data_IF_232401800480
#
_entry.id   IF_232401800480
#
_cell.length_a   1.000
_cell.length_b   1.000
_cell.length_c   1.000
_cell.angle_alpha   90.00
_cell.angle_beta   90.00
_cell.angle_gamma   90.00
#
_symmetry.space_group_name_H-M   'P 1'
#
loop_
_entity.id
_entity.type
_entity.pdbx_description
1 polymer ?
#
# COMPACT_ATOMS: atom_id res chain seq x y z
N UNK A 1 -4.68 -155.10 55.18
CA UNK A 1 -4.36 -154.21 54.79
C UNK A 1 -2.97 -154.35 54.37
N UNK A 2 -2.70 -153.77 52.36
CA UNK A 2 -1.94 -152.86 52.41
C UNK A 2 -2.15 -152.00 51.47
N UNK A 3 -0.95 -151.81 50.80
CA UNK A 3 -1.02 -150.22 50.86
C UNK A 3 -1.48 -149.64 49.38
N UNK A 4 -2.49 -148.98 48.86
CA UNK A 4 -2.63 -148.11 47.13
C UNK A 4 -1.08 -146.75 47.46
N UNK A 5 -0.76 -146.85 46.63
CA UNK A 5 0.75 -145.98 46.24
C UNK A 5 -0.95 -145.21 45.05
N UNK A 6 -1.05 -143.49 45.56
CA UNK A 6 -1.36 -142.50 44.61
C UNK A 6 -0.13 -142.71 43.64
N UNK A 7 -0.57 -142.32 42.43
CA UNK A 7 0.47 -141.74 41.67
C UNK A 7 -0.37 -140.46 41.16
N UNK A 8 0.54 -139.45 41.79
CA UNK A 8 0.07 -138.06 41.02
C UNK A 8 0.91 -137.80 40.25
N UNK A 9 0.29 -137.51 38.95
CA UNK A 9 0.79 -136.41 37.72
C UNK A 9 1.12 -135.29 38.31
N UNK A 10 2.73 -135.00 38.09
CA UNK A 10 2.88 -133.82 38.29
C UNK A 10 2.95 -132.93 36.89
N UNK A 11 2.09 -132.30 36.63
CA UNK A 11 2.00 -131.37 35.15
C UNK A 11 3.18 -129.82 35.81
N UNK A 12 4.13 -130.41 35.12
CA UNK A 12 4.96 -129.32 34.88
C UNK A 12 4.74 -128.81 34.16
N UNK A 13 4.34 -127.78 33.89
CA UNK A 13 4.10 -126.26 32.82
C UNK A 13 5.57 -125.91 32.29
N UNK A 14 6.09 -126.30 31.30
CA UNK A 14 7.38 -125.81 31.13
C UNK A 14 7.24 -124.51 30.81
N UNK A 15 7.33 -123.46 31.38
CA UNK A 15 7.21 -121.78 31.08
C UNK A 15 8.58 -122.43 30.11
N UNK A 16 8.00 -121.70 28.43
CA UNK A 16 9.09 -121.31 27.09
C UNK A 16 9.32 -120.01 27.92
N UNK A 17 10.34 -119.47 28.32
CA UNK A 17 11.04 -117.95 28.31
C UNK A 17 10.78 -117.42 27.32
N UNK A 18 9.85 -116.32 27.47
CA UNK A 18 9.56 -115.55 26.35
C UNK A 18 11.39 -114.66 25.53
N UNK A 19 11.45 -114.67 24.41
CA UNK A 19 12.83 -114.06 24.39
C UNK A 19 12.28 -112.70 24.02
N UNK A 20 13.51 -111.81 24.71
CA UNK A 20 13.38 -110.49 25.03
C UNK A 20 13.67 -109.77 23.73
N UNK A 21 12.62 -110.11 23.10
CA UNK A 21 12.03 -108.74 21.97
C UNK A 21 12.16 -107.69 21.85
N UNK A 22 13.41 -106.66 22.67
CA UNK A 22 13.39 -105.27 22.93
C UNK A 22 12.20 -104.28 22.69
N UNK A 23 12.11 -103.91 23.44
CA UNK A 23 11.35 -102.15 23.95
C UNK A 23 12.21 -101.00 23.39
N UNK A 24 12.18 -101.01 21.67
CA UNK A 24 12.48 -100.02 21.02
C UNK A 24 11.93 -99.62 21.04
N UNK A 25 11.26 -98.40 21.39
CA UNK A 25 10.90 -96.99 21.36
C UNK A 25 12.22 -96.47 20.70
N UNK A 26 12.51 -96.72 19.68
CA UNK A 26 13.88 -95.28 18.67
C UNK A 26 13.03 -94.13 18.66
N UNK A 27 13.89 -93.49 19.74
CA UNK A 27 14.18 -92.06 20.11
C UNK A 27 14.41 -91.36 18.91
N UNK A 28 13.31 -91.26 18.13
CA UNK A 28 13.82 -90.31 16.93
C UNK A 28 13.98 -88.80 16.89
N UNK A 29 14.47 -88.40 18.29
CA UNK A 29 15.29 -87.25 18.80
C UNK A 29 16.40 -87.42 18.33
N UNK A 30 16.88 -87.10 17.51
CA UNK A 30 17.90 -86.92 16.77
C UNK A 30 18.70 -86.75 15.64
N UNK A 31 19.63 -86.20 14.60
CA UNK A 31 20.21 -86.08 13.44
C UNK A 31 19.57 -85.94 12.07
N UNK A 32 19.80 -85.25 11.40
CA UNK A 32 19.19 -85.00 9.75
C UNK A 32 19.69 -86.56 9.06
N UNK A 33 18.74 -87.20 8.40
CA UNK A 33 18.91 -88.35 7.72
C UNK A 33 19.05 -87.64 6.62
N UNK A 34 20.25 -88.43 5.38
CA UNK A 34 20.33 -88.05 4.13
C UNK A 34 19.41 -88.91 3.35
N UNK A 35 19.12 -88.68 2.36
CA UNK A 35 18.03 -88.62 1.32
C UNK A 35 18.17 -90.66 0.78
N UNK A 36 19.44 -91.27 1.03
CA UNK A 36 19.94 -92.69 1.14
C UNK A 36 19.32 -93.30 2.17
N UNK A 37 20.06 -92.37 2.92
CA UNK A 37 19.69 -93.33 4.41
C UNK A 37 17.62 -93.60 4.92
N UNK A 38 17.69 -92.33 4.55
CA UNK A 38 15.79 -92.27 4.28
C UNK A 38 15.29 -93.68 3.83
N UNK A 39 15.70 -93.62 2.59
CA UNK A 39 15.23 -94.93 1.74
C UNK A 39 15.20 -96.24 1.97
N UNK A 40 16.37 -96.20 2.74
CA UNK A 40 16.90 -97.63 3.36
C UNK A 40 16.34 -98.00 4.70
N UNK A 41 15.77 -96.84 5.46
CA UNK A 41 15.06 -96.79 6.79
C UNK A 41 13.70 -97.06 6.11
N UNK A 42 12.93 -96.64 5.21
CA UNK A 42 11.48 -96.71 4.86
C UNK A 42 11.26 -97.76 4.12
N UNK A 43 12.50 -98.70 3.22
CA UNK A 43 12.29 -99.63 3.25
C UNK A 43 12.37 -100.70 4.38
N UNK A 44 13.37 -100.95 5.03
CA UNK A 44 13.26 -101.44 6.65
C UNK A 44 12.11 -101.18 7.38
N UNK A 45 11.32 -100.10 7.47
CA UNK A 45 10.22 -99.95 7.90
C UNK A 45 9.03 -100.61 7.60
N UNK A 46 8.60 -100.70 6.07
CA UNK A 46 7.85 -101.22 5.34
C UNK A 46 8.03 -102.94 5.04
N UNK A 47 9.29 -103.03 5.11
CA UNK A 47 9.77 -104.53 5.00
C UNK A 47 9.91 -105.25 6.56
N UNK A 48 9.60 -104.94 7.78
CA UNK A 48 9.32 -104.97 8.78
C UNK A 48 7.55 -105.19 9.20
N UNK A 49 6.76 -104.36 8.33
CA UNK A 49 5.08 -104.79 8.14
C UNK A 49 5.32 -105.82 7.48
N UNK A 50 5.79 -106.47 6.54
CA UNK A 50 5.26 -107.44 5.74
C UNK A 50 5.96 -108.52 6.75
N UNK A 51 7.11 -108.35 7.55
CA UNK A 51 7.42 -109.55 8.13
C UNK A 51 6.42 -110.36 9.01
N UNK A 52 6.05 -108.53 9.70
CA UNK A 52 4.95 -108.49 10.61
C UNK A 52 3.46 -109.48 10.39
N UNK A 53 3.19 -109.32 8.88
CA UNK A 53 2.12 -110.07 8.32
C UNK A 53 1.93 -111.90 8.59
N UNK A 54 3.13 -111.68 8.14
CA UNK A 54 3.47 -113.30 8.52
C UNK A 54 3.39 -113.70 9.68
N UNK A 55 3.34 -113.49 10.80
CA UNK A 55 3.24 -113.45 11.95
C UNK A 55 2.05 -113.46 12.65
N UNK A 56 1.09 -112.32 11.75
CA UNK A 56 -0.55 -112.57 12.20
C UNK A 56 -0.84 -113.68 11.48
N UNK A 57 -0.94 -113.88 9.93
CA UNK A 57 -1.32 -115.52 9.39
C UNK A 57 -1.36 -116.27 10.56
N UNK A 58 -0.38 -116.46 10.91
CA UNK A 58 0.19 -118.00 11.76
C UNK A 58 -0.50 -118.10 12.93
N UNK A 59 -0.91 -116.77 13.14
CA UNK A 59 -1.49 -116.63 15.03
C UNK A 59 -3.18 -116.94 14.12
N UNK A 60 -3.49 -116.13 13.49
CA UNK A 60 -4.94 -116.65 12.99
C UNK A 60 -5.02 -117.87 12.68
N UNK A 61 -4.34 -118.99 11.55
CA UNK A 61 -4.17 -119.73 11.25
C UNK A 61 -4.29 -120.72 12.70
N UNK A 62 -3.65 -120.74 13.60
CA UNK A 62 -3.90 -121.08 14.68
C UNK A 62 -4.36 -120.56 15.66
N UNK A 63 -5.24 -120.10 15.94
CA UNK A 63 -6.54 -119.65 16.38
C UNK A 63 -7.65 -120.40 15.63
N UNK A 64 -7.69 -120.43 14.59
CA UNK A 64 -8.54 -121.04 13.62
C UNK A 64 -8.47 -122.26 13.47
N UNK A 65 -7.43 -123.63 13.45
CA UNK A 65 -6.67 -124.56 13.63
C UNK A 65 -7.79 -125.08 15.34
N UNK A 66 -7.35 -124.25 16.23
CA UNK A 66 -7.64 -124.46 17.89
C UNK A 66 -9.58 -124.42 17.90
N UNK A 67 -10.02 -123.41 17.00
CA UNK A 67 -11.44 -123.52 17.06
C UNK A 67 -11.98 -124.99 16.71
N UNK A 68 -11.44 -125.13 15.47
CA UNK A 68 -11.99 -126.40 14.63
C UNK A 68 -11.58 -127.54 15.49
N UNK A 69 -10.30 -127.93 16.46
CA UNK A 69 -10.17 -128.84 17.11
C UNK A 69 -11.07 -129.26 18.53
N UNK A 70 -11.28 -127.62 18.87
CA UNK A 70 -12.90 -127.86 19.80
C UNK A 70 -14.03 -128.02 19.12
N UNK A 71 -14.06 -127.90 18.01
CA UNK A 71 -15.97 -128.23 17.17
C UNK A 71 -15.56 -129.34 16.76
N UNK A 72 -14.86 -130.42 16.05
CA UNK A 72 -14.33 -131.93 15.58
C UNK A 72 -15.16 -132.79 16.98
N UNK A 73 -13.93 -132.40 18.16
CA UNK A 73 -14.57 -132.98 19.39
C UNK A 73 -15.88 -132.99 19.86
N UNK A 74 -16.53 -131.76 20.33
CA UNK A 74 -17.52 -131.17 20.27
C UNK A 74 -18.69 -132.07 19.34
N UNK A 75 -18.92 -132.10 18.06
CA UNK A 75 -19.43 -132.66 17.03
C UNK A 75 -19.48 -134.57 17.26
N UNK A 76 -18.32 -134.97 17.17
CA UNK A 76 -18.00 -136.25 17.81
C UNK A 76 -18.68 -136.52 18.72
N UNK A 77 -18.99 -135.70 20.00
CA UNK A 77 -20.07 -136.36 20.97
C UNK A 77 -21.28 -136.15 21.20
N UNK A 78 -21.76 -135.42 19.60
CA UNK A 78 -23.42 -135.34 19.31
C UNK A 78 -23.57 -136.50 18.67
N UNK A 79 -22.82 -137.47 17.36
CA UNK A 79 -22.42 -138.08 16.35
C UNK A 79 -22.66 -139.47 17.40
N UNK A 80 -22.83 -139.67 18.22
CA UNK A 80 -23.00 -141.28 19.08
C UNK A 80 -24.23 -140.61 20.28
N UNK A 81 -25.34 -140.13 19.02
CA UNK A 81 -26.46 -140.17 19.66
C UNK A 81 -26.72 -141.08 20.92
N UNK A 82 -27.26 -140.58 22.10
CA UNK A 82 -28.15 -141.19 23.36
C UNK A 82 -28.43 -142.38 23.58
N UNK A 83 -26.91 -143.20 23.88
CA UNK A 83 -27.42 -144.68 24.54
C UNK A 83 -26.83 -144.39 25.40
N UNK A 84 -27.12 -144.70 26.69
CA UNK A 84 -26.62 -144.29 28.04
C UNK A 84 -26.85 -145.34 28.41
N UNK A 85 -26.90 -146.66 28.37
CA UNK A 85 -27.08 -147.96 28.78
C UNK A 85 -25.83 -148.51 29.93
N UNK A 86 -25.54 -148.33 31.12
CA UNK A 86 -24.53 -148.39 31.81
C UNK A 86 -23.23 -149.49 31.87
N UNK A 87 -23.23 -149.45 30.62
CA UNK A 87 -21.84 -150.33 30.09
C UNK A 87 -20.67 -149.41 29.77
N UNK A 88 -20.75 -148.22 29.30
CA UNK A 88 -19.49 -147.23 28.64
C UNK A 88 -19.68 -146.51 29.21
N UNK A 89 -19.72 -145.66 31.09
CA UNK A 89 -19.65 -144.51 31.45
C UNK A 89 -18.41 -144.15 31.53
N UNK A 90 -17.99 -145.21 31.95
CA UNK A 90 -16.11 -144.63 31.49
C UNK A 90 -15.89 -144.36 30.47
N UNK A 91 -15.95 -144.67 29.46
CA UNK A 91 -15.90 -144.28 28.58
C UNK A 91 -16.43 -142.81 28.17
N UNK A 92 -17.67 -143.04 28.23
CA UNK A 92 -18.38 -141.78 28.04
C UNK A 92 -18.28 -140.06 29.28
N UNK A 93 -16.96 -140.45 30.64
CA UNK A 93 -16.54 -139.55 31.00
C UNK A 93 -15.29 -139.49 30.58
N UNK A 94 -14.47 -140.19 29.91
CA UNK A 94 -12.95 -140.65 29.17
C UNK A 94 -13.63 -139.43 28.34
N UNK A 95 -14.33 -139.50 27.48
CA UNK A 95 -15.00 -138.32 25.86
C UNK A 95 -15.19 -137.28 26.59
N UNK A 96 -15.96 -136.93 27.38
CA UNK A 96 -16.25 -135.29 27.87
C UNK A 96 -14.83 -134.87 28.78
N UNK A 97 -13.71 -135.68 29.39
CA UNK A 97 -12.59 -135.64 29.84
C UNK A 97 -11.82 -135.02 28.78
N UNK A 98 -11.56 -135.92 27.76
CA UNK A 98 -10.90 -134.88 26.44
C UNK A 98 -11.61 -133.74 25.44
N UNK A 99 -13.11 -133.98 26.30
CA UNK A 99 -13.32 -132.59 24.90
C UNK A 99 -12.95 -131.51 26.28
N UNK A 100 -12.88 -131.19 27.51
CA UNK A 100 -12.75 -130.60 28.15
C UNK A 100 -11.17 -130.48 28.33
N UNK A 101 -10.38 -130.99 27.84
CA UNK A 101 -8.81 -130.96 28.08
C UNK A 101 -8.82 -130.41 26.63
N UNK A 102 -9.64 -130.64 25.38
CA UNK A 102 -9.54 -129.88 23.96
C UNK A 102 -10.02 -128.97 23.66
N UNK A 103 -10.70 -128.66 24.39
CA UNK A 103 -11.45 -127.12 24.45
C UNK A 103 -10.44 -126.31 25.34
N UNK A 104 -9.85 -126.49 26.46
CA UNK A 104 -8.85 -125.99 27.61
C UNK A 104 -7.13 -125.77 26.69
N UNK A 105 -6.88 -126.77 25.71
CA UNK A 105 -5.73 -126.61 24.95
C UNK A 105 -6.08 -125.71 23.65
N UNK A 106 -7.43 -125.70 23.26
CA UNK A 106 -7.80 -124.87 21.81
C UNK A 106 -8.12 -122.94 22.59
N UNK A 107 -8.56 -123.04 23.67
CA UNK A 107 -8.36 -121.88 24.89
C UNK A 107 -7.13 -120.91 24.97
N UNK A 108 -6.41 -122.31 25.04
CA UNK A 108 -5.01 -121.61 25.18
C UNK A 108 -4.48 -121.36 24.26
N UNK A 109 -4.33 -121.85 23.11
CA UNK A 109 -4.10 -121.37 21.68
C UNK A 109 -4.31 -120.50 21.45
N UNK A 110 -5.56 -120.31 21.32
CA UNK A 110 -6.60 -119.07 21.39
C UNK A 110 -6.08 -117.76 21.69
N UNK A 111 -5.48 -117.92 22.70
CA UNK A 111 -5.81 -116.78 23.75
C UNK A 111 -3.86 -116.60 23.53
N UNK A 112 -3.29 -117.41 23.10
CA UNK A 112 -2.01 -116.88 22.41
C UNK A 112 -2.04 -116.46 21.30
N UNK A 113 -2.65 -117.01 20.50
CA UNK A 113 -2.86 -116.30 19.13
C UNK A 113 -3.14 -114.70 19.33
N UNK A 114 -4.24 -114.84 20.46
CA UNK A 114 -4.53 -113.12 20.06
C UNK A 114 -3.79 -112.13 20.91
N UNK A 115 -2.58 -113.27 21.87
CA UNK A 115 -1.47 -111.99 22.52
C UNK A 115 -0.58 -111.80 21.40
N UNK A 116 -0.12 -112.38 20.45
CA UNK A 116 0.22 -112.18 19.46
C UNK A 116 -0.13 -111.29 18.55
N UNK A 117 -1.53 -111.35 18.02
CA UNK A 117 -2.28 -110.37 17.52
C UNK A 117 -2.09 -108.89 17.96
N UNK A 118 -2.27 -108.63 19.20
CA UNK A 118 -1.92 -107.23 20.00
C UNK A 118 -0.73 -106.71 19.93
N UNK A 119 0.24 -107.59 20.53
CA UNK A 119 1.65 -107.39 19.71
C UNK A 119 1.83 -106.82 18.49
N UNK A 120 1.29 -107.19 17.35
CA UNK A 120 1.62 -106.90 15.63
C UNK A 120 0.75 -105.43 15.53
N UNK A 121 -0.29 -105.35 16.51
CA UNK A 121 -1.57 -104.24 16.36
C UNK A 121 -0.73 -102.98 16.90
N UNK A 122 0.35 -102.66 18.02
CA UNK A 122 1.01 -102.20 18.57
C UNK A 122 1.86 -102.00 17.82
N UNK A 123 2.85 -102.68 17.11
CA UNK A 123 3.97 -102.50 16.36
C UNK A 123 3.59 -102.24 14.64
N UNK A 124 2.44 -102.37 14.25
CA UNK A 124 2.06 -101.81 13.26
C UNK A 124 2.01 -99.82 13.49
N UNK A 125 1.25 -99.84 14.64
CA UNK A 125 0.77 -98.97 15.00
C UNK A 125 2.11 -97.18 15.01
N UNK A 126 3.25 -98.28 15.42
CA UNK A 126 4.46 -97.70 16.14
C UNK A 126 5.24 -97.20 14.69
N UNK A 127 5.31 -98.43 13.81
CA UNK A 127 5.96 -97.97 12.17
C UNK A 127 5.16 -97.03 12.05
N UNK A 128 3.82 -96.65 11.67
CA UNK A 128 2.78 -96.24 10.76
C UNK A 128 3.17 -94.86 11.85
N UNK A 129 3.18 -95.02 13.01
CA UNK A 129 3.57 -92.90 13.84
C UNK A 129 5.11 -92.62 13.35
N UNK A 130 5.76 -93.64 13.18
CA UNK A 130 7.37 -93.09 12.80
C UNK A 130 7.38 -92.58 11.83
N UNK A 131 6.94 -93.20 10.79
CA UNK A 131 6.68 -92.39 8.89
C UNK A 131 6.01 -91.20 9.15
N UNK A 132 4.82 -91.40 9.61
CA UNK A 132 3.95 -89.93 9.70
C UNK A 132 5.17 -88.65 10.41
N UNK A 133 5.80 -88.76 11.91
CA UNK A 133 6.45 -87.93 12.31
C UNK A 133 7.87 -87.62 11.55
N UNK A 134 8.37 -88.43 10.99
CA UNK A 134 9.20 -88.65 9.86
C UNK A 134 9.08 -87.41 8.95
N UNK A 135 7.58 -88.09 8.41
CA UNK A 135 7.62 -86.77 6.92
C UNK A 135 6.94 -85.47 7.72
N UNK A 136 6.10 -85.73 8.55
CA UNK A 136 5.76 -84.20 9.81
C UNK A 136 7.04 -83.11 9.62
N UNK A 137 8.19 -83.50 9.81
CA UNK A 137 9.50 -82.71 10.00
C UNK A 137 9.90 -81.67 8.67
N UNK A 138 9.92 -82.41 7.27
CA UNK A 138 10.19 -81.33 6.57
C UNK A 138 9.35 -82.03 4.99
N UNK A 139 9.03 -80.67 4.49
CA UNK A 139 8.30 -80.76 3.02
C UNK A 139 9.53 -82.01 2.10
N UNK A 140 10.15 -82.42 2.27
CA UNK A 140 11.03 -82.76 1.36
C UNK A 140 10.98 -84.18 1.59
N UNK A 141 10.98 -84.31 3.19
CA UNK A 141 10.84 -85.68 3.44
C UNK A 141 9.62 -86.18 3.75
N UNK A 142 8.58 -85.50 3.75
CA UNK A 142 7.31 -85.59 3.69
C UNK A 142 7.28 -86.33 2.03
N UNK A 143 7.17 -85.23 0.94
CA UNK A 143 7.48 -86.31 -0.44
C UNK A 143 8.21 -87.17 -1.07
N UNK A 144 9.81 -87.58 -0.01
CA UNK A 144 9.83 -88.55 -0.48
C UNK A 144 9.33 -89.68 -0.24
N UNK A 145 9.12 -89.87 1.07
CA UNK A 145 8.42 -90.71 2.27
C UNK A 145 6.78 -91.22 0.96
N UNK A 146 6.09 -90.10 0.94
CA UNK A 146 4.55 -89.95 0.08
C UNK A 146 4.84 -90.83 -1.20
N UNK A 147 5.98 -90.58 -2.01
CA UNK A 147 6.80 -91.21 -2.89
C UNK A 147 6.68 -92.69 -2.93
N UNK A 148 7.62 -92.41 -2.28
CA UNK A 148 8.10 -94.10 -1.86
C UNK A 148 7.48 -95.41 -1.00
N UNK A 149 6.23 -94.59 -0.60
CA UNK A 149 4.92 -95.68 0.10
C UNK A 149 4.21 -95.79 -1.23
N UNK A 150 3.47 -94.75 -1.98
CA UNK A 150 2.90 -94.68 -2.98
C UNK A 150 3.38 -95.76 -4.05
N UNK A 151 4.82 -95.99 -3.99
CA UNK A 151 5.48 -96.70 -5.25
C UNK A 151 5.33 -98.54 -4.70
N UNK A 152 5.70 -98.55 -3.34
CA UNK A 152 5.60 -99.52 -2.97
C UNK A 152 4.12 -100.49 -2.79
N UNK A 153 2.88 -99.65 -2.88
CA UNK A 153 1.78 -99.94 -2.52
C UNK A 153 1.69 -100.29 -4.04
N UNK A 154 1.46 -99.69 -4.89
CA UNK A 154 1.12 -100.02 -6.49
C UNK A 154 2.32 -101.40 -7.12
N UNK A 155 3.33 -101.37 -6.72
CA UNK A 155 4.45 -102.24 -6.71
C UNK A 155 4.15 -104.01 -6.39
N UNK A 156 3.48 -103.82 -4.92
CA UNK A 156 3.56 -105.00 -4.55
C UNK A 156 2.17 -105.68 -4.78
N UNK A 157 2.29 -106.69 -4.92
CA UNK A 157 0.86 -108.05 -4.72
C UNK A 157 0.39 -108.22 -3.61
N UNK A 158 -0.64 -108.51 -3.50
CA UNK A 158 -1.57 -108.88 -2.38
C UNK A 158 -1.22 -109.32 -1.36
N UNK A 159 -0.41 -110.31 -1.55
CA UNK A 159 0.50 -111.41 -0.88
C UNK A 159 1.74 -110.52 -0.49
N UNK A 160 2.11 -109.16 -0.71
CA UNK A 160 3.19 -108.82 -0.22
C UNK A 160 3.01 -107.80 0.73
N UNK A 161 1.95 -107.48 0.54
CA UNK A 161 1.71 -106.53 1.52
C UNK A 161 0.22 -106.62 2.28
N UNK A 162 -0.14 -106.82 3.38
CA UNK A 162 -1.44 -107.14 4.02
C UNK A 162 -2.36 -106.01 3.74
N UNK A 163 -3.82 -106.13 3.82
CA UNK A 163 -4.74 -105.82 3.76
C UNK A 163 -4.88 -104.51 5.12
N UNK A 164 -4.21 -104.94 6.07
CA UNK A 164 -4.29 -104.20 7.24
C UNK A 164 -3.21 -102.61 7.08
N UNK A 165 -1.98 -103.25 6.90
CA UNK A 165 -0.91 -102.84 6.53
C UNK A 165 -0.89 -101.68 5.30
N UNK A 166 -1.84 -102.28 4.29
CA UNK A 166 -2.15 -101.54 3.25
C UNK A 166 -2.84 -100.04 3.44
N UNK A 167 -4.13 -100.48 4.33
CA UNK A 167 -4.94 -99.81 4.89
C UNK A 167 -3.94 -98.76 5.60
N UNK A 168 -3.27 -98.97 6.41
CA UNK A 168 -2.48 -98.20 7.55
C UNK A 168 -1.60 -97.12 6.92
N UNK A 169 -0.81 -97.91 5.80
CA UNK A 169 -0.14 -96.90 4.79
C UNK A 169 -0.45 -95.76 4.02
N UNK A 170 -1.98 -96.24 3.39
CA UNK A 170 -2.60 -95.33 2.99
C UNK A 170 -2.73 -94.22 3.79
N UNK A 171 -3.69 -94.43 5.09
CA UNK A 171 -3.87 -93.22 5.86
C UNK A 171 -2.63 -92.72 6.12
N UNK A 172 -1.24 -92.69 6.05
CA UNK A 172 -0.15 -92.42 6.61
C UNK A 172 0.06 -91.29 5.49
N UNK A 173 -0.06 -91.85 4.27
CA UNK A 173 0.28 -91.06 3.30
C UNK A 173 -1.02 -89.85 3.10
N UNK A 174 -2.00 -89.70 3.44
CA UNK A 174 -3.28 -89.62 3.24
C UNK A 174 -2.89 -87.90 4.32
N UNK A 175 -2.69 -88.28 5.27
CA UNK A 175 -2.57 -87.59 6.90
C UNK A 175 -1.09 -86.77 6.40
N UNK A 176 -0.29 -87.18 5.74
CA UNK A 176 1.60 -86.58 5.34
C UNK A 176 1.13 -85.73 3.91
N UNK A 177 -0.07 -85.61 3.46
CA UNK A 177 -0.15 -84.88 2.02
C UNK A 177 -1.09 -83.87 2.71
N UNK A 178 -2.10 -83.76 3.78
CA UNK A 178 -2.48 -83.02 4.63
C UNK A 178 -1.19 -81.81 5.25
N UNK A 179 -0.32 -82.40 5.74
CA UNK A 179 0.61 -81.86 6.61
C UNK A 179 1.26 -81.26 5.94
N UNK A 180 1.76 -81.28 4.13
CA UNK A 180 2.28 -80.94 3.05
C UNK A 180 1.60 -79.42 2.83
N UNK A 181 0.42 -79.57 2.88
CA UNK A 181 -0.53 -78.76 2.03
C UNK A 181 -0.38 -77.05 3.31
N UNK A 182 -0.66 -77.97 4.74
CA UNK A 182 -0.41 -77.00 5.86
C UNK A 182 1.01 -76.56 5.84
N UNK A 183 2.17 -76.70 5.57
CA UNK A 183 3.83 -76.55 5.62
C UNK A 183 3.54 -75.39 4.23
N UNK A 184 3.32 -75.77 3.32
CA UNK A 184 2.75 -74.69 2.27
C UNK A 184 2.33 -73.40 2.34
N UNK A 185 1.04 -73.91 3.27
CA UNK A 185 0.54 -72.62 3.40
C UNK A 185 1.31 -71.57 4.42
N UNK A 186 1.97 -72.03 5.70
CA UNK A 186 2.37 -71.53 6.34
C UNK A 186 4.22 -70.90 5.68
N UNK A 187 4.52 -71.37 4.96
CA UNK A 187 5.76 -70.86 4.43
C UNK A 187 5.05 -69.32 3.45
N UNK A 188 3.81 -69.73 2.60
CA UNK A 188 3.67 -68.76 2.12
C UNK A 188 3.20 -67.03 3.02
N UNK A 189 2.29 -67.48 4.04
CA UNK A 189 2.08 -66.47 5.19
C UNK A 189 3.66 -66.19 5.24
N UNK A 190 3.83 -66.56 5.89
CA UNK A 190 5.91 -66.09 6.65
C UNK A 190 6.19 -65.29 5.58
N UNK A 191 6.29 -65.64 4.16
CA UNK A 191 6.80 -64.53 3.47
C UNK A 191 6.05 -63.57 3.51
N UNK A 192 4.58 -63.56 3.23
CA UNK A 192 3.91 -62.47 3.55
C UNK A 192 3.60 -61.49 4.30
N UNK A 193 4.00 -62.25 5.67
CA UNK A 193 4.69 -61.57 6.76
C UNK A 193 5.13 -60.64 6.93
N UNK A 194 6.59 -60.90 6.24
CA UNK A 194 7.81 -60.58 6.16
C UNK A 194 7.65 -59.40 4.97
N UNK A 195 6.90 -59.27 3.66
CA UNK A 195 6.57 -58.11 3.22
C UNK A 195 5.85 -57.42 3.37
N UNK A 196 4.62 -57.37 4.02
CA UNK A 196 3.98 -56.57 4.94
C UNK A 196 4.75 -55.72 5.93
N UNK A 197 5.81 -56.71 6.73
CA UNK A 197 6.74 -55.92 7.94
C UNK A 197 7.75 -54.56 7.35
N UNK A 198 7.82 -55.31 5.76
CA UNK A 198 8.90 -54.43 5.45
C UNK A 198 8.28 -53.07 4.40
N UNK A 199 7.07 -53.71 3.83
CA UNK A 199 6.15 -52.22 3.98
C UNK A 199 5.97 -51.43 5.40
N UNK A 200 5.24 -51.94 6.11
CA UNK A 200 4.94 -51.30 7.28
C UNK A 200 6.06 -50.18 7.64
N UNK A 201 7.34 -50.42 7.84
CA UNK A 201 9.16 -50.17 8.39
C UNK A 201 9.06 -49.01 7.03
N UNK A 202 8.94 -49.18 5.71
CA UNK A 202 9.05 -47.93 3.99
C UNK A 202 7.92 -47.21 4.92
N UNK A 203 6.37 -47.26 5.20
CA UNK A 203 5.36 -46.57 5.48
C UNK A 203 5.71 -45.53 6.67
N UNK A 204 6.43 -46.30 8.19
CA UNK A 204 6.45 -45.62 8.62
C UNK A 204 8.06 -44.31 8.32
N UNK A 205 9.02 -44.74 7.96
CA UNK A 205 9.73 -44.41 7.14
C UNK A 205 9.47 -42.68 6.30
N UNK A 206 8.15 -43.18 5.86
CA UNK A 206 7.80 -42.11 4.94
C UNK A 206 6.96 -41.02 5.72
N UNK A 207 6.52 -41.43 6.40
CA UNK A 207 5.57 -40.99 7.63
C UNK A 207 6.65 -39.43 9.05
N UNK A 208 7.82 -39.89 8.87
CA UNK A 208 8.53 -39.46 9.66
C UNK A 208 9.44 -38.42 8.54
N UNK A 209 9.56 -38.03 7.35
CA UNK A 209 9.88 -37.00 6.41
C UNK A 209 8.43 -36.42 6.01
N UNK A 210 7.41 -36.71 6.09
CA UNK A 210 6.16 -36.07 6.17
C UNK A 210 5.81 -35.28 7.12
N UNK A 211 6.17 -35.54 8.26
CA UNK A 211 5.78 -34.97 9.66
C UNK A 211 7.29 -33.46 9.42
N UNK A 212 8.11 -34.08 9.31
CA UNK A 212 9.47 -33.18 8.93
C UNK A 212 9.49 -31.89 7.75
N UNK A 213 8.84 -32.17 6.59
CA UNK A 213 8.24 -31.74 5.54
C UNK A 213 7.58 -31.01 6.39
N UNK A 214 6.28 -31.22 7.22
CA UNK A 214 5.40 -30.00 7.92
C UNK A 214 5.81 -29.27 8.83
N UNK A 215 6.83 -29.43 9.42
CA UNK A 215 7.36 -28.55 10.48
C UNK A 215 7.82 -27.55 9.66
N UNK A 216 8.81 -27.96 8.62
CA UNK A 216 9.49 -27.03 7.61
C UNK A 216 8.80 -25.63 7.60
N UNK A 217 7.39 -26.30 6.94
CA UNK A 217 6.45 -25.74 6.16
C UNK A 217 5.95 -24.63 7.18
N UNK A 218 5.77 -25.19 8.60
CA UNK A 218 4.54 -23.99 9.60
C UNK A 218 5.75 -23.07 9.86
N UNK A 219 7.48 -23.29 10.00
CA UNK A 219 8.72 -22.30 9.77
C UNK A 219 8.22 -21.36 9.02
N UNK A 220 8.15 -21.55 7.38
CA UNK A 220 8.44 -21.05 6.65
C UNK A 220 7.17 -19.83 6.74
N UNK A 221 6.13 -20.75 6.93
CA UNK A 221 4.96 -19.97 6.81
C UNK A 221 4.40 -18.76 8.30
N UNK A 222 5.39 -18.71 9.10
CA UNK A 222 4.94 -18.19 10.19
C UNK A 222 6.49 -17.18 10.17
N UNK A 223 7.11 -17.19 9.35
CA UNK A 223 8.23 -16.39 8.71
C UNK A 223 7.98 -15.34 7.65
N UNK A 224 6.54 -15.43 6.85
CA UNK A 224 6.34 -15.21 6.06
C UNK A 224 4.93 -14.06 6.65
N UNK A 225 4.38 -14.84 7.98
CA UNK A 225 3.49 -14.21 8.34
C UNK A 225 4.27 -12.69 8.91
N UNK A 226 5.28 -13.22 9.82
CA UNK A 226 6.07 -11.83 10.30
C UNK A 226 6.77 -10.54 9.72
N UNK A 227 6.95 -11.35 8.13
CA UNK A 227 7.81 -10.17 7.51
C UNK A 227 6.52 -9.31 6.77
N UNK A 228 5.06 -9.79 6.42
CA UNK A 228 3.99 -9.25 6.25
C UNK A 228 3.58 -8.21 7.30
N UNK A 229 3.66 -8.37 8.53
CA UNK A 229 3.48 -7.81 9.78
C UNK A 229 3.72 -6.43 9.66
N UNK A 230 5.40 -6.77 9.80
CA UNK A 230 6.75 -6.10 9.46
C UNK A 230 6.02 -5.04 8.41
N UNK A 231 5.81 -5.23 7.20
CA UNK A 231 5.58 -4.57 6.01
C UNK A 231 4.16 -3.63 6.23
N UNK A 232 3.36 -4.32 7.18
CA UNK A 232 2.20 -3.58 7.65
C UNK A 232 2.23 -2.49 8.12
N UNK A 233 3.08 -3.00 9.47
CA UNK A 233 3.32 -1.72 10.19
C UNK A 233 4.01 -0.18 9.50
N UNK A 234 5.30 -0.73 8.59
CA UNK A 234 6.03 0.47 7.60
C UNK A 234 4.79 1.11 7.14
N UNK A 235 3.70 0.46 6.31
CA UNK A 235 2.75 1.34 5.58
C UNK A 235 1.82 1.56 6.43
N UNK A 236 1.53 1.48 7.54
CA UNK A 236 0.84 2.25 8.06
C UNK A 236 1.26 3.79 9.03
N UNK A 237 2.82 3.38 9.37
CA UNK A 237 3.23 4.80 9.67
C UNK A 237 3.58 5.81 8.72
N UNK A 238 4.22 5.20 7.43
CA UNK A 238 4.08 6.05 6.19
C UNK A 238 2.31 6.85 5.73
N UNK A 239 1.43 5.87 6.05
CA UNK A 239 0.17 6.67 6.27
C UNK A 239 -0.03 8.34 6.90
N UNK A 240 0.19 7.70 8.49
CA UNK A 240 0.73 8.84 9.41
C UNK A 240 1.42 9.47 8.83
N UNK A 241 2.31 9.76 8.36
CA UNK A 241 3.54 10.48 8.05
C UNK A 241 2.91 11.58 6.79
N UNK A 242 2.03 11.20 5.88
CA UNK A 242 1.44 11.31 4.71
C UNK A 242 0.50 12.60 5.25
N UNK A 243 -0.70 11.79 5.86
CA UNK A 243 -1.25 12.63 7.01
C UNK A 243 -1.01 14.12 7.08
N UNK A 244 0.27 13.86 7.91
CA UNK A 244 0.79 15.07 8.67
C UNK A 244 1.09 15.65 8.01
N UNK A 245 1.53 15.17 6.00
CA UNK A 245 2.04 16.15 5.50
C UNK A 245 0.95 17.62 4.51
N UNK A 246 -0.06 16.46 4.65
CA UNK A 246 -1.50 16.63 3.60
C UNK A 246 -1.96 18.38 5.14
N UNK A 247 -1.98 18.25 6.68
CA UNK A 247 -2.14 18.85 7.32
C UNK A 247 -1.98 20.16 7.19
N UNK A 248 -0.21 19.81 7.40
CA UNK A 248 0.49 21.28 7.05
C UNK A 248 0.57 22.05 5.51
N UNK A 249 0.42 21.00 4.67
CA UNK A 249 -0.11 21.68 3.30
C UNK A 249 -1.33 22.44 3.44
N UNK A 250 -2.26 21.99 4.10
CA UNK A 250 -3.79 23.01 4.18
C UNK A 250 -3.55 23.93 5.06
N UNK A 251 -2.74 23.91 5.82
CA UNK A 251 -2.85 25.07 6.82
C UNK A 251 -1.74 26.40 6.13
N UNK A 252 -1.18 25.44 5.38
CA UNK A 252 0.10 26.65 4.58
C UNK A 252 -0.66 26.91 3.23
N UNK A 253 -1.57 27.26 2.47
CA UNK A 253 -2.74 27.45 2.02
C UNK A 253 -3.32 28.15 2.39
N UNK A 254 -3.94 27.60 3.51
CA UNK A 254 -4.96 28.91 4.33
C UNK A 254 -4.11 30.29 4.74
N UNK A 255 -2.48 29.81 5.32
CA UNK A 255 -1.93 30.90 5.37
C UNK A 255 -1.58 32.06 4.32
N UNK A 256 -1.21 31.31 3.21
CA UNK A 256 -1.19 31.99 1.89
C UNK A 256 -2.21 32.93 1.44
N UNK A 257 -3.64 32.03 1.51
CA UNK A 257 -4.97 32.98 1.31
C UNK A 257 -4.40 34.18 1.79
N UNK A 258 -4.74 34.13 3.00
CA UNK A 258 -4.89 35.52 4.40
C UNK A 258 -4.13 36.59 3.83
N UNK A 259 -2.50 35.86 3.73
CA UNK A 259 -1.63 36.96 2.96
C UNK A 259 -1.73 37.53 1.92
N UNK A 260 -2.02 37.10 0.89
CA UNK A 260 -2.40 37.75 -0.63
C UNK A 260 -4.04 38.41 -0.07
N UNK A 261 -4.46 38.44 0.42
CA UNK A 261 -6.08 39.20 1.06
C UNK A 261 -5.49 39.86 1.69
N UNK A 262 -4.77 40.26 2.48
CA UNK A 262 -3.66 41.73 3.29
C UNK A 262 -3.25 42.64 2.35
N UNK A 263 -2.47 41.59 1.23
CA UNK A 263 -1.68 42.56 0.43
C UNK A 263 -2.38 42.96 -0.54
N UNK A 264 -3.72 42.71 -1.12
CA UNK A 264 -4.43 43.28 -1.73
C UNK A 264 -5.40 44.21 -0.79
N UNK A 265 -5.63 44.01 0.09
CA UNK A 265 -6.02 45.39 1.20
C UNK A 265 -4.97 46.07 1.25
N UNK A 266 -3.83 46.42 1.34
CA UNK A 266 -2.60 47.22 1.61
C UNK A 266 -2.85 47.70 -0.08
N UNK A 267 -2.61 47.37 -0.98
CA UNK A 267 -2.53 47.91 -2.62
C UNK A 267 -3.52 48.77 -2.52
N UNK A 268 -4.82 48.67 -2.10
CA UNK A 268 -6.16 49.46 -2.58
C UNK A 268 -5.75 50.55 -1.49
N UNK A 269 -5.68 50.28 -0.26
CA UNK A 269 -5.41 51.61 0.50
C UNK A 269 -4.52 52.38 0.18
N UNK A 270 -3.06 52.03 -0.57
CA UNK A 270 -2.20 52.84 -0.98
C UNK A 270 -2.53 53.60 -1.85
N UNK A 271 -3.20 52.80 -3.07
CA UNK A 271 -3.77 53.65 -4.30
C UNK A 271 -4.81 54.42 -3.80
N UNK A 272 -5.75 54.20 -3.03
CA UNK A 272 -6.97 55.36 -2.50
C UNK A 272 -5.72 56.47 -2.20
N UNK A 273 -5.31 56.41 -0.99
CA UNK A 273 -3.89 57.61 -0.72
C UNK A 273 -3.38 57.96 -2.07
N UNK A 274 -2.96 57.30 -2.72
CA UNK A 274 -2.11 58.31 -3.45
C UNK A 274 -3.05 58.59 -4.43
N UNK A 275 -4.19 58.73 -5.13
CA UNK A 275 -5.26 59.04 -5.70
C UNK A 275 -5.76 60.66 -4.91
N UNK A 276 -5.82 60.23 -3.31
CA UNK A 276 -6.54 61.61 -2.82
C UNK A 276 -5.07 62.55 -2.76
N UNK A 277 -3.86 62.26 -2.64
CA UNK A 277 -2.99 62.74 -2.54
C UNK A 277 -2.48 63.55 -4.29
N UNK A 278 -3.19 62.92 -5.19
CA UNK A 278 -2.72 63.63 -6.90
C UNK A 278 -4.02 64.41 -6.63
N UNK A 279 -5.10 64.02 -6.66
CA UNK A 279 -6.09 65.32 -6.21
C UNK A 279 -5.75 66.60 -5.64
N UNK A 280 -5.59 66.17 -4.07
CA UNK A 280 -4.91 67.53 -3.34
C UNK A 280 -3.50 68.84 -4.25
N UNK A 281 -2.57 67.54 -5.05
CA UNK A 281 -1.57 68.41 -5.56
C UNK A 281 -2.04 69.06 -6.90
N UNK A 282 -3.22 68.78 -7.58
CA UNK A 282 -3.92 68.88 -8.65
C UNK A 282 -4.83 70.53 -8.33
N UNK A 283 -5.49 70.18 -7.10
CA UNK A 283 -6.00 71.79 -6.47
C UNK A 283 -5.15 72.49 -6.33
N UNK A 284 -4.46 72.40 -5.17
CA UNK A 284 -2.90 73.21 -5.24
C UNK A 284 -2.35 73.90 -7.02
N UNK A 285 -2.17 73.24 -7.83
CA UNK A 285 -1.34 73.54 -9.05
C UNK A 285 -2.52 74.12 -9.78
N UNK A 286 -4.10 74.14 -9.56
CA UNK A 286 -4.83 74.94 -9.67
C UNK A 286 -5.20 76.29 -9.20
N UNK A 287 -5.22 76.22 -7.93
CA UNK A 287 -4.98 77.63 -7.20
C UNK A 287 -3.56 78.14 -7.48
N UNK A 288 -2.41 77.85 -7.30
CA UNK A 288 -1.41 78.45 -8.36
C UNK A 288 -1.55 79.21 -9.32
N UNK A 289 -1.97 78.67 -10.41
CA UNK A 289 -2.62 78.90 -11.52
C UNK A 289 -3.47 79.99 -11.45
N UNK A 290 -4.57 79.79 -10.54
CA UNK A 290 -5.68 81.36 -10.81
C UNK A 290 -4.29 82.34 -9.92
N UNK A 291 -3.63 82.04 -9.58
CA UNK A 291 -2.78 83.36 -8.92
C UNK A 291 -2.10 83.86 -9.54
N UNK A 292 -1.14 82.87 -10.39
CA UNK A 292 -0.53 83.50 -11.27
C UNK A 292 -1.48 84.41 -12.56
N UNK A 293 -2.62 83.56 -12.83
CA UNK A 293 -3.29 84.54 -14.19
C UNK A 293 -3.72 86.05 -13.45
N UNK A 294 -3.97 86.00 -12.06
CA UNK A 294 -4.22 87.18 -11.70
C UNK A 294 -3.21 88.15 -11.83
N UNK A 295 -1.76 87.71 -10.93
CA UNK A 295 -0.29 88.64 -10.91
C UNK A 295 -0.27 89.19 -12.86
N UNK A 296 -0.24 88.28 -13.45
CA UNK A 296 -0.18 88.30 -14.97
C UNK A 296 -1.09 89.43 -15.13
N UNK A 297 -2.35 89.63 -15.15
CA UNK A 297 -3.47 90.73 -14.96
C UNK A 297 -3.18 91.86 -14.57
N UNK A 298 -2.80 92.08 -13.40
CA UNK A 298 -1.96 93.34 -12.99
C UNK A 298 -0.67 93.63 -13.62
N UNK A 299 -0.11 92.93 -13.58
CA UNK A 299 1.43 93.03 -14.74
C UNK A 299 1.00 93.84 -15.88
N UNK A 300 -0.17 92.95 -16.92
CA UNK A 300 -0.57 94.24 -17.65
C UNK A 300 -1.28 94.93 -17.90
N UNK A 301 -2.30 95.05 -16.36
CA UNK A 301 -2.52 96.50 -16.54
C UNK A 301 -1.40 97.84 -16.01
N UNK A 302 -0.43 97.10 -14.82
CA UNK A 302 0.39 98.04 -14.93
C UNK A 302 1.34 98.92 -16.10
N UNK A 303 1.23 97.73 -17.13
CA UNK A 303 2.32 98.08 -18.19
C UNK A 303 1.48 99.19 -19.15
N UNK A 304 -0.22 98.90 -18.94
CA UNK A 304 -1.18 99.76 -19.99
C UNK A 304 -1.09 101.28 -19.30
N UNK A 305 -1.11 101.31 -18.10
CA UNK A 305 -0.84 102.74 -17.19
C UNK A 305 0.51 103.38 -17.40
N UNK A 306 1.77 102.51 -17.28
CA UNK A 306 2.99 102.90 -17.52
C UNK A 306 2.74 103.44 -19.43
N UNK A 307 2.73 103.04 -20.12
CA UNK A 307 2.31 103.45 -21.56
C UNK A 307 1.58 104.73 -21.52
N UNK A 308 0.65 104.64 -21.02
CA UNK A 308 -0.66 105.71 -21.04
C UNK A 308 0.10 106.96 -20.07
N UNK A 309 0.92 106.69 -19.23
CA UNK A 309 1.77 108.26 -18.40
C UNK A 309 2.63 108.23 -19.43
N UNK A 310 3.48 107.12 -20.10
CA UNK A 310 4.74 108.06 -20.89
C UNK A 310 4.08 108.49 -22.10
N UNK A 311 3.07 108.40 -22.79
CA UNK A 311 1.95 109.27 -24.08
C UNK A 311 1.56 110.19 -23.65
N UNK A 312 0.99 110.57 -22.20
CA UNK A 312 0.74 111.70 -21.67
C UNK A 312 1.90 112.64 -21.48
N UNK A 313 3.17 112.31 -20.79
CA UNK A 313 4.22 112.92 -20.70
C UNK A 313 4.88 113.68 -22.07
N UNK A 314 4.97 112.70 -23.27
CA UNK A 314 5.35 113.42 -24.34
C UNK A 314 4.70 114.45 -25.15
N UNK A 315 3.07 114.45 -24.43
CA UNK A 315 1.88 115.44 -24.80
C UNK A 315 2.62 116.61 -24.01
N UNK A 316 2.93 116.83 -22.64
CA UNK A 316 3.03 117.75 -21.64
C UNK A 316 5.03 118.37 -22.35
N UNK A 317 5.18 117.24 -22.92
CA UNK A 317 6.87 118.30 -23.48
C UNK A 317 6.77 118.66 -24.60
N UNK A 318 5.54 117.91 -25.53
CA UNK A 318 5.28 119.16 -26.65
C UNK A 318 4.46 120.47 -26.60
N UNK A 319 3.95 120.66 -25.07
CA UNK A 319 3.32 121.45 -24.98
C UNK A 319 3.98 122.40 -24.44
N UNK A 320 5.21 122.14 -23.49
CA UNK A 320 6.00 122.94 -22.69
C UNK A 320 6.60 123.70 -24.19
N UNK A 321 7.19 122.41 -25.66
CA UNK A 321 7.82 123.29 -26.11
C UNK A 321 7.36 124.68 -27.00
N UNK A 322 5.83 124.24 -26.99
CA UNK A 322 5.10 125.41 -27.98
C UNK A 322 4.91 126.96 -26.73
N UNK A 323 5.04 126.53 -25.13
CA UNK A 323 4.56 127.43 -24.42
C UNK A 323 5.75 128.24 -24.59
N UNK A 324 7.58 127.68 -24.60
CA UNK A 324 8.58 128.46 -24.65
C UNK A 324 8.82 129.42 -26.39
N UNK A 325 8.39 128.43 -27.11
CA UNK A 325 7.93 129.14 -28.62
C UNK A 325 7.80 130.76 -28.37
N UNK A 326 6.07 130.04 -27.80
CA UNK A 326 5.41 131.61 -27.21
C UNK A 326 5.72 132.16 -26.46
N UNK A 327 6.68 132.18 -25.46
CA UNK A 327 7.56 133.15 -24.46
C UNK A 327 8.33 133.68 -24.95
N UNK A 328 9.28 132.92 -26.33
CA UNK A 328 10.51 133.83 -27.11
C UNK A 328 10.14 134.75 -27.71
N UNK A 329 8.34 134.73 -28.27
CA UNK A 329 7.81 135.31 -29.23
C UNK A 329 7.44 137.11 -28.04
N UNK A 330 6.83 136.88 -26.83
CA UNK A 330 6.69 137.51 -26.62
C UNK A 330 7.87 138.59 -26.06
N UNK A 331 9.37 137.89 -25.54
CA UNK A 331 10.35 138.39 -25.79
C UNK A 331 10.70 139.40 -26.46
N UNK A 332 10.61 139.12 -27.73
CA UNK A 332 10.74 139.65 -28.88
C UNK A 332 9.80 140.75 -28.57
N UNK A 333 8.37 140.64 -28.58
CA UNK A 333 7.48 142.22 -28.56
C UNK A 333 8.03 143.04 -27.48
N UNK A 334 7.96 142.67 -26.40
CA UNK A 334 8.71 143.11 -24.90
C UNK A 334 9.71 144.13 -25.69
N UNK A 335 10.92 143.56 -26.01
CA UNK A 335 12.13 144.23 -26.78
C UNK A 335 11.98 144.70 -27.88
N UNK A 336 11.08 145.06 -28.64
CA UNK A 336 10.53 146.06 -29.78
C UNK A 336 9.72 147.37 -28.67
N UNK A 337 9.12 147.00 -28.10
CA UNK A 337 8.21 148.20 -26.97
C UNK A 337 9.05 148.80 -26.44
N UNK A 338 9.84 147.83 -25.67
CA UNK A 338 11.34 149.16 -24.85
C UNK A 338 12.14 149.78 -25.94
N UNK A 339 12.25 149.53 -27.11
CA UNK A 339 12.92 150.48 -28.14
C UNK A 339 12.20 151.59 -28.76
N UNK A 340 10.78 151.32 -29.08
CA UNK A 340 9.51 152.19 -29.17
C UNK A 340 9.58 153.42 -27.98
N UNK A 341 9.30 152.96 -26.62
CA UNK A 341 9.41 153.97 -25.79
C UNK A 341 10.51 154.84 -25.50
N UNK A 342 12.11 154.23 -25.81
CA UNK A 342 13.18 155.25 -25.92
C UNK A 342 12.90 156.26 -26.69
N UNK A 343 12.28 155.97 -28.18
CA UNK A 343 12.54 157.24 -28.92
C UNK A 343 11.19 158.20 -28.96
N UNK A 344 9.94 157.67 -28.39
CA UNK A 344 9.44 158.41 -27.62
C UNK A 344 9.62 159.52 -27.06
N UNK A 345 10.13 158.62 -25.34
CA UNK A 345 11.09 160.02 -24.76
C UNK A 345 11.78 161.27 -25.11
N UNK A 346 12.38 160.20 -26.11
CA UNK A 346 13.64 161.68 -27.04
C UNK A 346 12.64 162.77 -27.63
N UNK A 347 11.44 162.13 -28.24
CA UNK A 347 10.31 163.27 -28.50
C UNK A 347 10.03 164.11 -27.82
N UNK A 348 9.36 163.83 -26.44
CA UNK A 348 8.81 164.46 -25.67
C UNK A 348 9.40 165.51 -24.91
N UNK A 349 11.02 165.35 -24.97
CA UNK A 349 12.37 166.49 -24.25
C UNK A 349 12.45 167.75 -25.19
N UNK A 350 12.02 167.06 -26.51
CA UNK A 350 12.27 167.98 -27.64
C UNK A 350 10.89 168.80 -27.80
N UNK A 351 10.03 168.37 -27.71
CA UNK A 351 8.31 169.32 -27.83
C UNK A 351 8.65 170.08 -26.39
N UNK A 352 9.26 169.76 -25.33
CA UNK A 352 9.75 170.60 -23.68
C UNK A 352 10.41 171.55 -23.78
N UNK A 353 11.20 171.63 -24.62
CA UNK A 353 11.71 172.91 -25.10
C UNK A 353 11.28 174.16 -25.70
N UNK A 354 10.61 173.57 -26.97
CA UNK A 354 10.11 174.70 -27.68
C UNK A 354 8.73 174.92 -26.97
N UNK A 355 7.81 174.39 -26.35
CA UNK A 355 7.17 175.22 -25.30
C UNK A 355 7.49 175.97 -24.49
N UNK A 356 8.82 175.65 -24.10
CA UNK A 356 9.60 177.17 -23.20
C UNK A 356 10.13 178.54 -23.98
N UNK A 357 10.22 178.32 -25.13
CA UNK A 357 10.56 179.50 -26.12
C UNK A 357 9.91 180.32 -26.38
N UNK A 358 8.29 179.79 -26.84
CA UNK A 358 6.98 180.30 -27.20
C UNK A 358 6.71 180.97 -25.61
N UNK A 359 6.84 180.81 -24.76
CA UNK A 359 6.45 181.49 -23.29
C UNK A 359 7.30 182.84 -23.46
N UNK A 360 8.33 182.58 -23.51
CA UNK A 360 9.21 184.09 -23.55
C UNK A 360 8.90 184.82 -24.38
N UNK A 361 8.33 184.00 -25.61
CA UNK A 361 7.82 185.11 -26.89
C UNK A 361 6.88 186.35 -26.46
N UNK A 362 5.39 185.33 -26.13
CA UNK A 362 4.71 185.51 -25.33
C UNK A 362 4.25 186.77 -24.38
N UNK A 363 5.02 186.47 -23.46
CA UNK A 363 5.74 188.02 -22.13
C UNK A 363 6.18 189.49 -23.16
N UNK A 364 6.81 189.27 -24.04
CA UNK A 364 7.74 190.19 -24.84
C UNK A 364 6.36 191.12 -25.58
N UNK A 365 5.41 190.30 -26.11
CA UNK A 365 4.08 191.04 -26.93
C UNK A 365 3.14 191.39 -25.86
N UNK A 366 3.34 191.26 -24.66
CA UNK A 366 2.25 191.46 -23.58
C UNK A 366 2.84 192.87 -22.85
N UNK A 367 4.16 192.85 -23.10
CA UNK A 367 4.80 194.34 -22.35
C UNK A 367 4.64 195.47 -23.64
N UNK A 368 4.72 195.39 -24.79
CA UNK A 368 4.68 196.47 -26.07
C UNK A 368 3.50 196.77 -25.75
N UNK A 369 2.27 195.92 -26.19
CA UNK A 369 0.61 196.57 -25.88
C UNK A 369 0.27 197.30 -24.51
N UNK A 370 0.96 197.29 -23.72
CA UNK A 370 0.42 198.08 -22.80
C UNK A 370 1.34 199.45 -22.85
N UNK A 371 2.30 200.14 -23.76
CA UNK A 371 2.60 201.01 -23.78
C UNK A 371 2.13 201.96 -25.14
N UNK A 372 1.96 201.10 -26.23
CA UNK A 372 1.07 201.62 -27.50
C UNK A 372 -0.16 202.25 -26.67
N UNK A 373 -1.38 201.59 -25.75
CA UNK A 373 -2.83 202.05 -25.73
C UNK A 373 -2.62 203.41 -24.79
N UNK A 374 -1.12 203.89 -23.99
CA UNK A 374 -1.10 204.60 -23.57
C UNK A 374 -1.06 206.32 -24.16
N UNK A 375 -0.28 205.72 -25.34
CA UNK A 375 0.10 207.11 -26.55
C UNK A 375 -1.27 207.43 -27.11
N UNK A 376 -1.95 206.69 -27.33
CA UNK A 376 -3.26 206.94 -28.24
C UNK A 376 -4.34 207.70 -27.22
N UNK A 377 -4.30 207.25 -25.93
CA UNK A 377 -5.21 208.33 -24.96
C UNK A 377 -5.34 209.66 -24.87
N UNK A 378 -3.66 209.59 -24.88
CA UNK A 378 -3.27 211.29 -24.77
C UNK A 378 -3.67 212.46 -25.81
N UNK A 379 -3.95 211.60 -27.08
CA UNK A 379 -3.76 212.50 -28.57
C UNK A 379 -5.34 212.71 -28.69
N UNK A 380 -6.30 211.57 -28.39
CA UNK A 380 -7.80 212.31 -28.84
C UNK A 380 -7.97 213.66 -27.73
N UNK A 381 -7.60 213.52 -26.29
CA UNK A 381 -8.16 214.75 -25.01
C UNK A 381 -7.67 215.79 -25.69
N UNK A 382 -6.32 215.87 -26.78
CA UNK A 382 -5.99 217.33 -27.33
C UNK A 382 -6.55 217.89 -28.50
N UNK A 383 -7.33 216.87 -29.04
CA UNK A 383 -8.03 217.55 -30.81
C UNK A 383 -9.29 218.12 -30.06
N UNK A 384 -10.16 217.17 -29.32
CA UNK A 384 -10.96 217.97 -28.87
C UNK A 384 -11.77 219.68 -28.49
N UNK A 385 -10.08 219.75 -28.52
CA UNK A 385 -10.18 221.15 -27.50
C UNK A 385 -9.53 222.41 -28.40
N UNK A 386 -9.17 221.97 -29.83
CA UNK A 386 -9.34 223.21 -30.52
C UNK A 386 -10.42 223.19 -31.70
N UNK A 387 -10.89 222.10 -31.89
CA UNK A 387 -12.23 222.05 -32.66
C UNK A 387 -13.64 223.28 -32.70
N UNK A 388 -13.88 223.43 -30.85
CA UNK A 388 -14.78 224.22 -30.66
C UNK A 388 -14.03 225.68 -30.63
N UNK A 389 -13.20 226.61 -30.62
CA UNK A 389 -12.66 227.49 -30.30
C UNK A 389 -13.16 228.01 -31.73
N UNK A 390 -12.85 227.61 -33.16
CA UNK A 390 -13.61 227.70 -34.42
C UNK A 390 -15.20 227.97 -34.61
N UNK A 391 -15.59 227.52 -33.93
CA UNK A 391 -17.25 227.50 -34.20
C UNK A 391 -17.24 229.04 -33.54
N UNK A 392 -17.09 229.05 -32.12
CA UNK A 392 -17.31 230.49 -31.69
C UNK A 392 -17.09 231.99 -32.25
N UNK A 393 -15.88 231.54 -33.26
CA UNK A 393 -15.16 232.81 -34.08
C UNK A 393 -15.96 233.04 -35.34
N UNK A 394 -16.10 232.09 -36.02
CA UNK A 394 -16.98 232.18 -37.33
C UNK A 394 -18.46 232.69 -36.66
N UNK A 395 -19.52 232.14 -35.73
CA UNK A 395 -20.62 232.79 -35.19
C UNK A 395 -20.73 234.38 -35.21
N UNK A 396 -19.50 234.62 -34.88
CA UNK A 396 -19.45 236.39 -34.22
C UNK A 396 -19.03 237.11 -35.81
N UNK A 397 -18.55 236.31 -36.48
CA UNK A 397 -18.47 236.97 -38.12
C UNK A 397 -19.45 237.47 -38.99
N UNK A 398 -20.53 236.13 -38.76
CA UNK A 398 -21.25 236.14 -39.21
C UNK A 398 -22.64 237.61 -39.16
N UNK A 399 -22.41 238.05 -37.21
CA UNK A 399 -23.31 238.73 -36.78
C UNK A 399 -23.03 240.22 -37.34
N UNK A 400 -21.02 240.29 -37.86
CA UNK A 400 -20.99 241.68 -38.18
C UNK A 400 -21.30 241.98 -39.87
N UNK A 401 -21.31 240.77 -41.07
CA UNK A 401 -21.42 240.79 -42.55
C UNK A 401 -23.15 241.30 -42.89
N UNK A 402 -24.27 240.83 -41.68
CA UNK A 402 -25.48 241.21 -41.87
C UNK A 402 -25.91 241.85 -41.69
N UNK A 403 -25.40 243.21 -40.53
CA UNK A 403 -25.13 244.65 -40.54
C UNK A 403 -25.30 245.40 -41.59
N UNK A 404 -24.28 244.74 -43.01
CA UNK A 404 -23.70 245.57 -43.67
C UNK A 404 -24.91 245.48 -44.61
N UNK A 405 -25.26 244.31 -45.22
CA UNK A 405 -26.29 244.31 -45.99
C UNK A 405 -27.30 245.17 -46.31
N UNK A 406 -27.83 245.22 -45.48
CA UNK A 406 -29.59 246.42 -45.18
C UNK A 406 -29.48 247.66 -45.08
N UNK A 407 -28.70 248.31 -44.45
CA UNK A 407 -27.99 249.85 -44.67
C UNK A 407 -28.10 250.78 -46.03
N UNK A 408 -28.08 249.77 -47.11
CA UNK A 408 -28.54 249.42 -48.52
C UNK A 408 -29.56 249.32 -48.97
N UNK A 409 -31.03 249.17 -48.31
CA UNK A 409 -32.07 249.36 -48.89
C UNK A 409 -33.02 249.91 -47.67
#
# INVERSE_FOLDING_TARGET
MKKNKKETIDIKAKVYDAEPGMDQLVNIDTSEYTEENLSDLITTRIDALNDLEKHILEAEEAADAAIKEADDVKNGIIDYGIFWDSIDTDRAIEKLQNAVISTAKALEESSDAHKKTFEYQKRLTNISYGLFRLGATNIAYNRSLVREIELRLKGASEKEISELARNELVRVVTQLKEQEDLQKKLARLKEEVKTLKKSQNDINDSLTVIDADKDILDQKTEGLIKQLLDYRALLEDNIERTEKILCQVDLNETNFKNILAELDSKIDDQNNANKASIENNRAMILGLKGDLDKYQAQFTLLVEADNANKASNEKNRSMILELENNLNKCQELLSSLIEKNNTNKESHERNKSMILELKDELNRHQELFSTQSLSVNNNITSKASKSSFYILAVLLILNILVNIIVFYK
#
